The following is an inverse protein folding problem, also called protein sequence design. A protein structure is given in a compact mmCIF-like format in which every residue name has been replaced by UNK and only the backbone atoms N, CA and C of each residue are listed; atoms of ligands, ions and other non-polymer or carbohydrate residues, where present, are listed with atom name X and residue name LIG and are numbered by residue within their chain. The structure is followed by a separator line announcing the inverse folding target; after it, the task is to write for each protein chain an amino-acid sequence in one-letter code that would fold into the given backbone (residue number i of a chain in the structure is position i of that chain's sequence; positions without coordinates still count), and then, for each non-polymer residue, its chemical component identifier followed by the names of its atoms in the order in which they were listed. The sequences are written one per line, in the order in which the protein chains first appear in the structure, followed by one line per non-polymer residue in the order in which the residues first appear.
data_IF_860604786639
#
_entry.id   IF_860604786639
#
_cell.length_a   1.000
_cell.length_b   1.000
_cell.length_c   1.000
_cell.angle_alpha   90.00
_cell.angle_beta   90.00
_cell.angle_gamma   90.00
#
_symmetry.space_group_name_H-M   'P 1'
#
loop_
_entity.id
_entity.type
_entity.pdbx_description
1 polymer ?
#
# COMPACT_ATOMS: atom_id res chain seq x y z
N UNK A 1 -19.27 36.43 50.27
CA UNK A 1 -18.42 36.98 49.45
C UNK A 1 -17.68 35.52 48.89
N UNK A 2 -17.91 35.20 47.79
CA UNK A 2 -17.36 34.21 47.09
C UNK A 2 -16.18 34.54 46.16
N UNK A 3 -14.77 33.71 46.76
CA UNK A 3 -13.92 34.42 45.41
C UNK A 3 -14.07 34.02 43.64
N UNK A 4 -14.25 34.96 43.05
CA UNK A 4 -13.62 34.95 41.53
C UNK A 4 -12.65 33.90 41.29
N UNK A 5 -12.49 32.66 40.99
CA UNK A 5 -11.06 32.83 40.11
C UNK A 5 -11.20 32.06 39.00
N UNK A 6 -10.86 32.99 38.14
CA UNK A 6 -10.39 32.87 36.70
C UNK A 6 -9.65 31.48 36.30
N UNK A 7 -10.07 30.55 35.77
CA UNK A 7 -9.55 29.47 35.24
C UNK A 7 -8.80 29.97 33.89
N UNK A 8 -7.61 29.62 33.63
CA UNK A 8 -6.67 29.72 32.84
C UNK A 8 -7.51 28.87 31.04
N UNK A 9 -8.09 29.05 30.23
CA UNK A 9 -7.94 28.88 29.52
C UNK A 9 -6.88 28.36 28.29
N UNK A 10 -7.19 26.73 28.62
CA UNK A 10 -6.32 25.98 28.47
C UNK A 10 -5.66 26.48 26.46
N UNK A 11 -4.80 26.53 26.53
CA UNK A 11 -3.91 26.78 25.15
C UNK A 11 -4.69 25.54 24.27
N UNK A 12 -5.33 26.05 23.02
CA UNK A 12 -5.45 25.26 22.22
C UNK A 12 -4.19 24.72 21.32
N UNK A 13 -3.22 23.70 21.63
CA UNK A 13 -2.51 22.84 21.01
C UNK A 13 -3.06 23.17 19.60
N UNK A 14 -2.08 24.01 18.83
CA UNK A 14 -2.50 23.93 17.25
C UNK A 14 -2.05 22.56 16.65
N UNK A 15 -2.85 21.60 16.25
CA UNK A 15 -2.48 20.65 15.66
C UNK A 15 -2.13 21.06 14.35
N UNK A 16 -0.41 21.17 14.18
CA UNK A 16 0.10 21.27 13.04
C UNK A 16 -0.06 20.02 12.31
N UNK A 17 -0.89 20.25 11.23
CA UNK A 17 -1.38 19.36 10.15
C UNK A 17 0.14 18.39 9.60
N UNK A 18 0.40 17.31 9.52
CA UNK A 18 1.44 17.48 9.00
C UNK A 18 1.75 17.77 7.30
N UNK A 19 3.17 18.15 6.78
CA UNK A 19 3.05 17.99 5.20
C UNK A 19 2.02 17.14 4.16
N UNK A 20 1.57 17.55 3.36
CA UNK A 20 1.27 16.53 2.09
C UNK A 20 1.81 15.10 2.24
N UNK A 21 1.24 14.15 2.41
CA UNK A 21 3.12 13.36 1.99
C UNK A 21 2.57 12.58 0.79
N UNK A 22 2.92 12.94 0.09
CA UNK A 22 2.96 12.47 -1.46
C UNK A 22 4.01 12.42 -2.21
N UNK A 23 4.17 11.48 -2.75
CA UNK A 23 5.98 11.64 -3.96
C UNK A 23 5.11 11.03 -5.17
N UNK A 24 6.09 11.59 -6.61
CA UNK A 24 5.57 11.36 -7.93
C UNK A 24 7.47 10.93 -8.10
N UNK A 25 7.37 9.45 -9.31
CA UNK A 25 8.48 8.52 -9.09
C UNK A 25 8.20 8.25 -10.79
N UNK A 26 9.17 8.13 -11.71
CA UNK A 26 9.35 7.64 -12.97
C UNK A 26 10.41 6.80 -13.07
N UNK A 27 10.22 5.69 -13.97
CA UNK A 27 11.29 5.02 -14.00
C UNK A 27 11.07 4.47 -15.45
N UNK A 28 12.15 4.61 -16.48
CA UNK A 28 12.03 4.22 -17.84
C UNK A 28 13.35 3.18 -18.23
N UNK A 29 12.99 2.15 -18.46
CA UNK A 29 13.50 0.84 -19.35
C UNK A 29 13.53 0.82 -20.57
N UNK A 30 14.40 -0.22 -21.14
CA UNK A 30 14.10 -0.77 -22.53
C UNK A 30 12.78 -1.35 -22.83
N UNK A 31 11.81 -1.62 -21.96
CA UNK A 31 10.69 -2.58 -21.45
C UNK A 31 9.77 -2.04 -21.22
N UNK A 32 9.66 -0.93 -20.12
CA UNK A 32 8.60 -0.10 -19.88
C UNK A 32 8.93 1.66 -19.72
N UNK A 33 7.42 2.01 -19.34
CA UNK A 33 7.81 3.12 -19.39
C UNK A 33 6.81 3.90 -18.16
N UNK A 34 7.33 3.94 -16.95
CA UNK A 34 5.75 4.16 -16.00
C UNK A 34 6.24 5.18 -15.19
N UNK A 35 5.39 5.75 -14.97
CA UNK A 35 4.91 6.90 -13.75
C UNK A 35 3.67 7.10 -12.72
N UNK A 36 4.30 7.11 -11.70
CA UNK A 36 3.35 6.90 -10.27
C UNK A 36 3.41 8.15 -9.63
N UNK A 37 1.98 8.89 -9.57
CA UNK A 37 1.99 9.45 -8.16
C UNK A 37 1.36 9.20 -7.13
N UNK A 38 1.65 9.45 -5.74
CA UNK A 38 0.74 8.50 -4.50
C UNK A 38 0.52 9.54 -3.65
N UNK A 39 -0.44 9.63 -2.90
CA UNK A 39 -1.13 10.94 -1.94
C UNK A 39 -1.38 9.49 -0.86
N UNK A 40 -0.98 9.61 0.13
CA UNK A 40 -1.27 8.72 1.35
C UNK A 40 -2.29 9.30 2.31
N UNK A 41 -2.61 10.56 2.31
CA UNK A 41 -3.99 11.29 2.82
C UNK A 41 -5.11 11.69 2.03
N UNK A 42 -5.02 11.41 0.97
CA UNK A 42 -6.37 11.09 -0.21
C UNK A 42 -7.85 10.69 0.09
N UNK A 43 -8.42 10.46 -0.65
CA UNK A 43 -10.00 9.95 -0.97
C UNK A 43 -10.31 8.46 -1.11
N UNK A 44 -8.98 8.13 -1.92
CA UNK A 44 -8.86 6.99 -2.26
C UNK A 44 -9.35 6.73 -3.72
N UNK A 45 -9.28 7.48 -4.36
CA UNK A 45 -9.34 7.61 -6.34
C UNK A 45 -7.50 6.71 -6.91
N UNK A 46 -8.41 6.53 -7.59
CA UNK A 46 -7.63 5.49 -9.00
C UNK A 46 -7.56 6.26 -9.86
N UNK A 47 -6.24 6.43 -10.79
CA UNK A 47 -6.46 7.28 -12.16
C UNK A 47 -5.34 6.03 -13.05
N UNK A 48 -5.62 5.84 -14.50
CA UNK A 48 -4.75 5.27 -15.22
C UNK A 48 -5.15 3.69 -15.46
N UNK A 49 -4.27 3.03 -16.52
CA UNK A 49 -4.28 1.97 -16.69
C UNK A 49 -3.37 1.44 -16.88
N UNK A 50 -2.96 -0.04 -16.34
CA UNK A 50 -1.77 -1.27 -16.35
C UNK A 50 -1.59 -1.07 -18.52
N UNK A 51 -3.00 -1.55 -19.31
CA UNK A 51 -3.54 -2.43 -19.50
C UNK A 51 -3.70 -3.50 -19.58
N UNK A 52 -3.60 -4.12 -18.55
CA UNK A 52 -4.32 -5.68 -17.86
C UNK A 52 -5.75 -5.64 -16.59
N UNK A 53 -6.54 -5.49 -17.29
CA UNK A 53 -8.35 -4.48 -16.81
C UNK A 53 -7.95 -5.46 -15.02
N UNK A 54 -7.99 -6.71 -15.15
CA UNK A 54 -8.35 -7.00 -13.92
C UNK A 54 -7.15 -6.35 -12.50
N UNK A 55 -6.03 -5.84 -12.92
CA UNK A 55 -5.12 -6.27 -12.36
C UNK A 55 -5.43 -4.32 -12.10
N UNK A 56 -5.54 -3.47 -13.30
CA UNK A 56 -6.52 -2.01 -12.95
C UNK A 56 -7.53 -2.33 -12.61
N UNK A 57 -8.23 -2.99 -11.91
CA UNK A 57 -9.67 -3.30 -10.91
C UNK A 57 -8.90 -3.40 -9.72
N UNK A 58 -7.52 -4.08 -9.01
CA UNK A 58 -7.01 -4.46 -7.98
C UNK A 58 -6.50 -3.45 -7.36
N UNK A 59 -5.84 -2.32 -8.51
CA UNK A 59 -5.50 -1.06 -8.19
C UNK A 59 -6.12 0.03 -7.45
N UNK A 60 -7.49 -0.13 -8.33
CA UNK A 60 -8.41 0.71 -7.90
C UNK A 60 -9.38 -0.20 -6.47
N UNK A 61 -9.30 -0.59 -6.07
CA UNK A 61 -9.49 -1.58 -4.77
C UNK A 61 -8.20 -1.22 -3.76
N UNK A 62 -7.09 -1.32 -4.22
CA UNK A 62 -6.18 -0.86 -3.04
C UNK A 62 -5.91 0.46 -2.66
N UNK A 63 -6.34 1.27 -3.87
CA UNK A 63 -6.80 2.83 -3.34
C UNK A 63 -7.95 3.28 -2.68
N UNK A 64 -8.70 3.07 -3.23
CA UNK A 64 -10.16 2.98 -2.03
C UNK A 64 -10.25 2.17 -0.88
N UNK A 65 -9.47 1.04 -0.74
CA UNK A 65 -9.48 0.37 0.42
C UNK A 65 -8.51 0.89 1.65
N UNK A 66 -7.28 1.49 1.41
CA UNK A 66 -6.64 2.11 1.18
C UNK A 66 -6.17 3.80 2.52
N UNK A 67 -7.33 4.09 1.14
CA UNK A 67 -7.89 5.93 1.15
C UNK A 67 -6.30 6.59 0.57
N UNK A 68 -5.71 6.05 0.23
CA UNK A 68 -4.06 6.49 -0.98
C UNK A 68 -4.78 6.92 -1.89
N UNK A 69 -4.72 8.33 -2.85
CA UNK A 69 -5.07 8.55 -3.88
C UNK A 69 -3.63 7.87 -5.05
N UNK A 70 -3.78 7.52 -6.04
CA UNK A 70 -2.95 6.58 -7.06
C UNK A 70 -3.42 7.07 -8.38
N UNK A 71 -2.39 8.07 -9.00
CA UNK A 71 -2.43 8.26 -10.10
C UNK A 71 -1.24 7.66 -10.94
N UNK A 72 -1.16 6.94 -12.05
CA UNK A 72 -0.19 5.87 -13.03
C UNK A 72 0.03 6.13 -14.53
N UNK A 73 1.04 6.55 -14.82
CA UNK A 73 0.94 5.97 -16.81
C UNK A 73 1.77 4.88 -16.96
N UNK A 74 1.40 3.96 -17.47
CA UNK A 74 1.98 2.77 -17.86
C UNK A 74 1.93 2.71 -19.29
N UNK A 75 3.13 2.32 -20.04
CA UNK A 75 3.61 1.61 -20.72
C UNK A 75 4.43 0.60 -20.87
N UNK A 76 4.30 -0.54 -21.29
CA UNK A 76 5.27 -1.97 -20.75
C UNK A 76 4.78 -2.94 -22.30
N UNK A 77 6.00 -4.04 -22.56
CA UNK A 77 5.88 -4.79 -23.45
C UNK A 77 4.77 -5.75 -23.36
N UNK A 78 3.86 -5.48 -23.14
CA UNK A 78 2.34 -6.40 -22.86
C UNK A 78 1.93 -7.53 -24.29
N UNK A 79 2.97 -7.33 -25.19
CA UNK A 79 2.88 -8.05 -26.61
C UNK A 79 3.97 -9.35 -26.17
N UNK A 80 4.69 -9.32 -25.02
CA UNK A 80 5.83 -10.05 -24.27
C UNK A 80 4.76 -11.12 -23.65
N UNK A 81 5.03 -10.26 -22.18
CA UNK A 81 4.01 -11.08 -21.01
C UNK A 81 3.70 -10.01 -20.16
N UNK A 82 3.26 -10.59 -18.96
CA UNK A 82 2.68 -9.19 -17.90
C UNK A 82 3.94 -9.08 -16.95
N UNK A 83 5.20 -9.72 -17.48
CA UNK A 83 6.06 -9.86 -15.98
C UNK A 83 6.91 -8.07 -15.88
N UNK A 84 7.04 -7.66 -17.51
CA UNK A 84 8.07 -6.54 -16.65
C UNK A 84 7.47 -5.59 -16.50
N UNK A 85 5.97 -5.26 -16.88
CA UNK A 85 5.18 -3.94 -16.41
C UNK A 85 4.66 -4.55 -15.23
N UNK A 86 4.41 -4.87 -14.66
CA UNK A 86 3.94 -5.34 -13.21
C UNK A 86 5.10 -5.36 -12.08
N UNK A 87 6.19 -5.91 -12.62
CA UNK A 87 7.50 -5.74 -11.50
C UNK A 87 8.04 -4.47 -11.46
N UNK A 88 8.28 -3.91 -12.63
CA UNK A 88 8.83 -2.30 -12.46
C UNK A 88 7.51 -1.94 -11.52
N UNK A 89 6.30 -1.79 -12.39
CA UNK A 89 5.45 -0.61 -11.51
C UNK A 89 5.02 -0.80 -9.79
N UNK A 90 5.76 -2.18 -9.52
CA UNK A 90 5.43 -2.39 -8.23
C UNK A 90 6.82 -2.20 -7.35
N UNK A 91 8.04 -2.07 -8.27
CA UNK A 91 9.55 -1.03 -7.81
C UNK A 91 8.94 0.48 -7.68
N UNK A 92 8.25 1.05 -8.71
CA UNK A 92 7.82 2.88 -8.88
C UNK A 92 6.95 2.66 -7.34
N UNK A 93 6.09 1.98 -7.42
CA UNK A 93 4.65 1.83 -6.65
C UNK A 93 5.31 2.13 -4.81
N UNK A 94 6.37 1.34 -4.78
CA UNK A 94 7.35 1.05 -3.47
C UNK A 94 8.09 2.26 -2.82
N UNK A 95 8.60 2.56 -4.07
CA UNK A 95 9.48 3.98 -4.10
C UNK A 95 8.72 4.78 -4.08
N UNK A 96 7.41 5.25 -4.73
CA UNK A 96 6.75 6.28 -4.13
C UNK A 96 6.01 6.17 -2.65
N UNK A 97 5.60 5.08 -2.24
CA UNK A 97 5.84 4.76 -0.67
C UNK A 97 6.54 5.64 0.26
N UNK A 98 7.72 4.98 -0.06
CA UNK A 98 8.66 5.21 0.56
C UNK A 98 9.08 6.51 0.84
N UNK A 99 9.07 7.26 -0.35
CA UNK A 99 9.00 8.59 -0.31
C UNK A 99 8.25 9.61 0.24
N UNK A 100 6.80 8.78 -0.01
CA UNK A 100 5.73 9.40 0.51
C UNK A 100 5.94 9.89 2.14
N UNK A 101 5.92 8.66 2.65
CA UNK A 101 5.91 8.16 3.94
C UNK A 101 7.77 8.86 4.49
N UNK A 102 8.67 9.42 3.93
CA UNK A 102 9.73 9.98 4.69
C UNK A 102 10.33 9.60 5.38
N UNK A 103 10.80 10.20 6.97
CA UNK A 103 11.34 9.83 7.51
C UNK A 103 10.22 9.18 8.68
N UNK A 104 9.27 8.72 8.27
CA UNK A 104 8.46 7.69 9.46
C UNK A 104 8.08 8.31 10.57
N UNK A 105 7.86 9.16 10.76
CA UNK A 105 7.61 10.12 12.33
C UNK A 105 6.04 9.45 12.54
N UNK A 106 5.85 9.24 13.85
CA UNK A 106 4.13 9.08 14.13
C UNK A 106 3.25 8.92 13.53
N UNK A 107 3.70 8.28 12.49
CA UNK A 107 2.79 7.16 12.04
C UNK A 107 2.57 5.55 12.72
N UNK A 108 1.66 5.00 12.84
CA UNK A 108 1.04 3.58 13.43
C UNK A 108 2.49 2.34 13.03
N UNK A 109 3.24 2.47 11.85
CA UNK A 109 4.20 1.50 11.37
C UNK A 109 3.39 -0.08 11.61
N UNK A 110 2.55 -0.62 12.13
CA UNK A 110 1.93 -1.99 11.78
C UNK A 110 0.67 -1.61 11.13
N UNK A 111 0.32 -2.43 10.36
CA UNK A 111 -1.52 -3.04 9.96
C UNK A 111 -1.76 -4.48 10.10
N UNK A 112 -2.49 -4.68 9.85
CA UNK A 112 -3.24 -5.86 9.94
C UNK A 112 -4.70 -6.31 9.56
N UNK A 113 -4.96 -7.24 8.57
CA UNK A 113 -6.23 -7.18 8.12
C UNK A 113 -6.80 -8.21 7.76
N UNK A 114 -7.66 -8.95 8.55
CA UNK A 114 -8.38 -10.18 7.75
C UNK A 114 -9.64 -9.96 6.27
N UNK A 115 -9.24 -9.83 5.58
CA UNK A 115 -10.07 -9.35 4.67
C UNK A 115 -10.93 -10.88 3.67
N UNK A 116 -12.32 -10.91 4.17
CA UNK A 116 -13.26 -11.81 2.98
C UNK A 116 -13.54 -11.66 1.97
N UNK A 117 -13.67 -12.20 1.25
CA UNK A 117 -14.73 -11.80 -0.19
C UNK A 117 -15.06 -13.26 -0.54
N UNK A 118 -16.46 -13.13 -0.13
CA UNK A 118 -17.46 -14.48 -0.31
C UNK A 118 -17.02 -15.70 0.44
N UNK A 119 -16.25 -16.89 -0.09
CA UNK A 119 -16.42 -17.89 0.37
C UNK A 119 -14.40 -17.95 1.07
N UNK A 120 -13.59 -16.60 0.31
CA UNK A 120 -12.39 -16.40 0.46
C UNK A 120 -11.77 -15.65 1.88
N UNK A 121 -11.21 -15.88 2.46
CA UNK A 121 -10.41 -15.30 3.47
C UNK A 121 -9.09 -15.09 3.78
N UNK A 122 -8.52 -14.07 3.55
CA UNK A 122 -6.71 -13.58 2.92
C UNK A 122 -6.65 -12.86 4.59
N UNK A 123 -5.44 -13.02 5.23
CA UNK A 123 -4.78 -11.99 6.28
C UNK A 123 -3.62 -11.70 5.60
N UNK A 124 -3.75 -10.21 5.68
CA UNK A 124 -2.53 -9.43 5.35
C UNK A 124 -2.36 -8.70 6.52
N UNK A 125 -0.80 -8.52 7.13
CA UNK A 125 0.28 -8.28 8.03
C UNK A 125 1.47 -7.23 7.48
N UNK A 126 1.48 -6.23 8.24
CA UNK A 126 2.59 -5.07 7.33
C UNK A 126 3.36 -4.89 8.52
N UNK A 127 4.67 -4.35 8.43
CA UNK A 127 5.57 -3.66 9.18
C UNK A 127 6.49 -2.91 8.47
N UNK A 128 6.49 -1.54 8.53
CA UNK A 128 6.96 -0.45 7.78
C UNK A 128 8.31 -0.45 8.29
N UNK A 129 9.30 -1.32 8.67
CA UNK A 129 10.24 -1.32 9.47
C UNK A 129 11.47 -0.96 8.63
N UNK A 130 11.64 -0.56 7.72
CA UNK A 130 12.93 -0.21 6.28
C UNK A 130 13.55 -1.67 6.13
N UNK A 131 12.94 -2.59 6.58
CA UNK A 131 13.76 -3.85 6.16
C UNK A 131 12.72 -4.65 6.11
N UNK A 132 13.13 -5.06 4.12
CA UNK A 132 12.29 -5.65 2.88
C UNK A 132 11.68 -7.46 3.43
N UNK A 133 10.99 -7.80 3.51
CA UNK A 133 10.61 -8.92 3.91
C UNK A 133 9.58 -9.40 2.72
N UNK A 134 9.17 -10.62 2.46
CA UNK A 134 7.65 -10.89 2.17
C UNK A 134 7.94 -12.23 2.77
N UNK A 135 6.24 -12.84 3.23
CA UNK A 135 6.13 -14.08 3.32
C UNK A 135 4.87 -14.06 2.45
N UNK A 136 4.51 -15.20 1.35
CA UNK A 136 4.01 -15.21 0.36
C UNK A 136 3.22 -17.02 0.91
N UNK A 137 2.02 -16.96 1.07
CA UNK A 137 1.04 -18.09 0.96
C UNK A 137 -0.24 -18.22 0.57
N UNK A 138 -0.33 -17.80 -0.65
CA UNK A 138 -1.36 -18.18 -1.42
C UNK A 138 -1.24 -19.08 -2.62
N UNK A 139 -2.15 -19.68 -2.73
CA UNK A 139 -2.54 -20.54 -3.78
C UNK A 139 -3.74 -20.31 -4.64
N UNK A 140 -3.28 -20.32 -5.71
CA UNK A 140 -4.31 -19.63 -6.94
C UNK A 140 -3.92 -21.13 -7.98
N UNK A 141 -5.20 -21.97 -8.20
CA UNK A 141 -5.65 -22.99 -8.98
C UNK A 141 -5.55 -22.96 -10.30
N UNK A 142 -5.28 -21.44 -10.83
CA UNK A 142 -5.88 -21.25 -12.35
C UNK A 142 -4.60 -20.38 -12.46
N UNK A 143 -3.82 -20.73 -14.00
CA UNK A 143 -2.95 -19.79 -14.49
C UNK A 143 -3.03 -18.45 -14.82
N UNK A 144 -4.74 -18.40 -14.75
CA UNK A 144 -4.99 -16.50 -15.54
C UNK A 144 -6.11 -16.17 -14.99
N UNK A 145 -6.24 -15.21 -14.73
CA UNK A 145 -7.42 -14.15 -14.68
C UNK A 145 -7.91 -13.10 -15.50
N UNK A 146 -8.74 -13.21 -17.04
CA UNK A 146 -8.04 -12.13 -17.70
C UNK A 146 -7.38 -12.73 -18.65
N UNK A 147 -6.44 -11.04 -18.46
CA UNK A 147 -5.03 -11.27 -19.09
C UNK A 147 -4.07 -11.59 -18.50
N UNK A 148 -4.63 -11.49 -16.48
CA UNK A 148 -3.31 -11.13 -15.53
C UNK A 148 -2.97 -12.47 -15.08
N UNK A 149 -1.63 -12.94 -15.24
CA UNK A 149 -1.21 -14.53 -15.14
C UNK A 149 -0.81 -14.24 -13.27
N UNK A 150 -1.40 -15.53 -12.75
CA UNK A 150 -2.16 -15.52 -11.25
C UNK A 150 -0.20 -15.11 -10.50
N UNK A 151 0.68 -16.04 -11.38
CA UNK A 151 2.38 -15.88 -10.44
C UNK A 151 2.56 -14.53 -10.25
N UNK A 152 2.17 -13.45 -11.38
CA UNK A 152 2.56 -12.35 -11.15
C UNK A 152 2.12 -11.35 -9.88
N UNK A 153 1.05 -12.14 -9.11
CA UNK A 153 0.75 -11.69 -7.62
C UNK A 153 1.88 -11.79 -6.49
N UNK A 154 2.44 -13.18 -6.65
CA UNK A 154 4.06 -13.18 -6.07
C UNK A 154 4.82 -11.35 -6.65
N UNK A 155 5.30 -11.99 -7.44
CA UNK A 155 6.26 -10.94 -7.73
C UNK A 155 6.04 -9.72 -7.73
N UNK A 156 5.06 -9.32 -8.03
CA UNK A 156 4.27 -7.82 -7.43
C UNK A 156 4.72 -7.31 -6.41
N UNK A 157 4.00 -7.90 -5.32
CA UNK A 157 3.57 -8.25 -3.72
C UNK A 157 6.06 -8.30 -3.52
N UNK A 158 6.00 -8.63 -3.75
CA UNK A 158 7.55 -9.15 -3.21
C UNK A 158 8.57 -7.69 -4.03
N UNK A 159 7.96 -7.16 -5.35
CA UNK A 159 8.98 -6.07 -5.29
C UNK A 159 8.46 -5.11 -4.81
N UNK A 160 7.25 -4.77 -4.32
CA UNK A 160 6.49 -3.86 -3.50
C UNK A 160 7.27 -3.97 -2.04
N UNK A 161 7.15 -4.78 -1.28
CA UNK A 161 7.77 -5.33 -0.67
C UNK A 161 9.60 -4.54 -0.46
N UNK A 162 10.13 -4.74 -1.11
CA UNK A 162 11.35 -4.48 -1.86
C UNK A 162 11.51 -3.12 -1.23
N UNK A 163 10.90 -2.55 -2.32
CA UNK A 163 10.89 -1.05 -2.44
C UNK A 163 10.30 0.00 -1.26
N UNK A 164 9.32 -0.51 -0.91
CA UNK A 164 8.44 0.04 -0.01
C UNK A 164 8.90 -0.20 1.31
N UNK A 165 10.14 -1.22 1.16
CA UNK A 165 11.20 -0.91 2.46
C UNK A 165 10.37 -1.73 3.80
N UNK A 166 9.41 -2.95 3.51
CA UNK A 166 8.42 -3.23 4.71
C UNK A 166 8.99 -4.84 4.33
N UNK A 167 8.01 -5.22 5.93
CA UNK A 167 7.77 -6.92 6.25
C UNK A 167 6.34 -6.96 6.06
N UNK A 168 6.17 -7.45 4.46
CA UNK A 168 4.68 -7.95 4.25
C UNK A 168 4.88 -9.43 4.19
N UNK A 169 3.11 -9.93 5.08
CA UNK A 169 2.52 -11.31 5.11
C UNK A 169 1.28 -11.49 4.55
N UNK A 170 1.39 -12.11 3.48
CA UNK A 170 0.01 -12.32 3.02
C UNK A 170 0.08 -14.34 2.87
N UNK A 171 -1.30 -14.45 3.87
CA UNK A 171 -1.92 -15.78 3.59
C UNK A 171 -3.13 -15.91 3.65
N UNK A 172 -3.60 -16.32 2.19
CA UNK A 172 -5.08 -17.23 2.02
C UNK A 172 -5.10 -18.14 2.97
N UNK A 173 -6.05 -18.26 3.92
CA UNK A 173 -6.44 -18.62 5.01
C UNK A 173 -7.24 -20.30 4.19
N UNK A 174 -8.29 -19.46 3.38
CA UNK A 174 -9.13 -20.68 2.89
C UNK A 174 -9.79 -19.50 1.55
N UNK A 175 -10.07 -20.59 0.32
CA UNK A 175 -11.49 -19.91 -0.31
C UNK A 175 -11.20 -20.71 -1.75
N UNK A 176 -11.48 -20.74 -3.04
CA UNK A 176 -11.85 -21.53 -4.11
C UNK A 176 -11.93 -20.89 -5.77
N UNK A 177 -12.34 -19.33 -5.20
CA UNK A 177 -12.25 -18.71 -6.73
C UNK A 177 -10.89 -17.76 -6.38
N UNK A 178 -10.46 -18.12 -7.48
CA UNK A 178 -9.19 -17.21 -7.83
C UNK A 178 -9.37 -15.78 -7.93
N UNK A 179 -10.33 -15.49 -8.41
CA UNK A 179 -10.71 -13.53 -8.05
C UNK A 179 -10.97 -13.19 -7.37
N UNK A 180 -11.90 -14.12 -5.87
CA UNK A 180 -12.32 -13.63 -5.02
C UNK A 180 -11.13 -13.47 -4.29
N UNK A 181 -9.83 -14.46 -4.05
CA UNK A 181 -8.39 -14.43 -3.39
C UNK A 181 -7.48 -13.57 -3.63
N UNK A 182 -7.51 -13.47 -4.86
CA UNK A 182 -6.44 -11.63 -5.45
C UNK A 182 -7.49 -10.93 -4.66
N UNK A 183 -8.56 -10.47 -5.08
CA UNK A 183 -9.18 -9.20 -4.49
C UNK A 183 -9.56 -9.39 -3.09
N UNK A 184 -9.40 -10.28 -2.39
CA UNK A 184 -9.17 -10.39 -0.55
C UNK A 184 -7.54 -9.95 -0.17
N UNK A 185 -6.84 -9.93 -1.06
CA UNK A 185 -5.49 -9.88 -1.29
C UNK A 185 -5.55 -8.45 -1.25
N UNK A 186 -5.67 -7.98 -2.20
CA UNK A 186 -5.59 -6.42 -2.42
C UNK A 186 -6.43 -5.58 -1.64
N UNK A 187 -7.43 -5.68 -1.26
CA UNK A 187 -8.48 -5.24 -0.16
C UNK A 187 -7.68 -5.28 1.18
N UNK A 188 -7.23 -6.53 1.25
CA UNK A 188 -6.53 -6.67 3.06
C UNK A 188 -5.21 -6.21 2.93
N UNK A 189 -4.53 -5.71 1.62
CA UNK A 189 -3.55 -5.02 1.73
C UNK A 189 -3.83 -3.29 2.13
N UNK A 190 -4.91 -2.50 1.08
CA UNK A 190 -5.30 -1.59 1.27
C UNK A 190 -5.74 -1.44 2.85
N UNK A 191 -6.30 -2.08 3.10
CA UNK A 191 -7.02 -1.98 4.52
C UNK A 191 -5.50 -1.94 5.50
N UNK A 192 -4.70 -2.65 5.26
CA UNK A 192 -3.29 -2.54 6.24
C UNK A 192 -2.73 -1.54 6.17
N UNK A 193 -1.89 -1.07 4.80
CA UNK A 193 -1.22 0.17 4.72
C UNK A 193 -2.51 1.08 5.51
N UNK A 194 -3.66 1.61 5.41
CA UNK A 194 -4.40 2.58 5.60
C UNK A 194 -3.94 2.86 7.40
N UNK A 195 -3.55 1.67 7.81
CA UNK A 195 -3.47 1.11 9.29
C UNK A 195 -2.14 1.68 9.77
N UNK A 196 -1.44 1.04 8.76
CA UNK A 196 0.50 1.24 9.34
C UNK A 196 0.67 2.72 8.71
N UNK A 197 -0.20 3.61 7.72
CA UNK A 197 0.15 4.66 7.61
C UNK A 197 0.11 6.00 8.48
N UNK A 198 -1.41 5.39 8.87
CA UNK A 198 -2.26 6.37 9.75
C UNK A 198 -0.88 7.35 10.91
N UNK A 199 -1.19 8.53 11.31
CA UNK A 199 -0.88 9.39 12.15
C UNK A 199 -1.31 9.14 13.37
N UNK A 200 -0.86 8.27 14.31
CA UNK A 200 -1.78 7.99 15.98
C UNK A 200 -0.69 8.64 17.01
N UNK A 201 0.68 8.74 16.81
CA UNK A 201 2.02 8.89 17.58
C UNK A 201 2.32 10.44 17.52
N UNK A 202 3.11 10.18 18.56
CA UNK A 202 4.10 11.92 18.65
C UNK A 202 4.80 11.82 17.35
N UNK A 203 3.81 12.61 16.63
CA UNK A 203 4.79 13.72 15.41
C UNK A 203 5.80 13.54 15.51
N UNK A 204 7.17 13.57 16.64
CA UNK A 204 8.26 13.80 16.41
C UNK A 204 9.13 12.52 17.05
N UNK A 205 8.52 11.18 16.71
CA UNK A 205 9.24 10.43 16.84
C UNK A 205 8.45 9.24 16.16
N UNK A 206 9.85 7.96 16.22
CA UNK A 206 9.58 7.04 15.09
C UNK A 206 8.81 6.05 16.26
N UNK A 207 7.90 4.48 15.90
CA UNK A 207 7.66 3.97 16.64
C UNK A 207 9.02 2.43 16.57
N UNK A 208 10.07 3.27 17.58
CA UNK A 208 11.38 1.88 17.27
C UNK A 208 11.56 2.03 18.41
N UNK A 209 12.09 1.21 19.39
CA UNK A 209 13.59 1.05 20.46
C UNK A 209 14.89 1.98 20.12
N UNK A 210 15.21 1.66 18.58
CA UNK A 210 16.42 2.08 18.04
C UNK A 210 16.64 3.56 17.94
N UNK A 211 15.20 4.41 17.78
CA UNK A 211 15.18 5.54 17.28
C UNK A 211 14.79 5.92 16.16
N UNK A 212 15.23 4.58 14.91
CA UNK A 212 15.08 4.56 13.64
C UNK A 212 14.41 3.60 12.84
N UNK A 213 13.63 3.74 11.82
CA UNK A 213 13.06 2.77 11.06
C UNK A 213 13.79 2.41 9.40
#
# INVERSE_FOLDING_TARGET
MWPTGSSPCSAASTRRWPAVRNASVNRETAETQIAVSLELDGEGTFVGSTGIGFFDHMLNLLACHSGMDLSLHVHGDLDVDTHHTLEDLAIVLGDALTQALGDKKGINRYGMFYCPMDEALTRVVIDLSGRPYLVYDVKLAVERIGTFETEMLQDFLYALAVHGKMNLHVTNLYGTNAHHIVESVFKGLGHALRQAVAIEGNADSVLSTKGVL
#
